data_IF_286292356474
#
_entry.id   IF_286292356474
#
_cell.length_a   1.000
_cell.length_b   1.000
_cell.length_c   1.000
_cell.angle_alpha   90.00
_cell.angle_beta   90.00
_cell.angle_gamma   90.00
#
_symmetry.space_group_name_H-M   'P 1'
#
loop_
_entity.id
_entity.type
_entity.pdbx_description
1 polymer ?
#
# COMPACT_ATOMS: atom_id res chain seq x y z
N UNK A 1 13.07 59.72 -37.07
CA UNK A 1 13.52 58.20 -36.63
C UNK A 1 12.69 57.54 -35.58
N UNK A 2 12.37 56.81 -35.78
CA UNK A 2 10.95 55.54 -34.66
C UNK A 2 12.13 54.90 -34.00
N UNK A 3 12.43 55.25 -32.61
CA UNK A 3 13.29 54.46 -31.63
C UNK A 3 12.24 53.34 -31.38
N UNK A 4 13.09 51.46 -31.91
CA UNK A 4 12.09 51.14 -31.58
C UNK A 4 12.30 50.69 -30.31
N UNK A 5 10.81 50.33 -29.58
CA UNK A 5 10.82 50.07 -28.11
C UNK A 5 11.63 48.36 -28.81
N UNK A 6 12.31 48.58 -27.51
CA UNK A 6 13.38 47.15 -27.42
C UNK A 6 12.57 46.71 -26.35
N UNK A 7 11.40 45.30 -26.66
CA UNK A 7 10.85 44.16 -25.76
C UNK A 7 11.74 43.97 -24.06
N UNK A 8 12.21 45.00 -23.66
CA UNK A 8 12.80 44.24 -22.08
C UNK A 8 11.78 43.49 -21.93
N UNK A 9 11.99 41.84 -22.02
CA UNK A 9 11.34 41.00 -21.41
C UNK A 9 12.33 40.89 -20.13
N UNK A 10 11.78 41.38 -19.57
CA UNK A 10 12.17 41.42 -17.97
C UNK A 10 11.94 40.12 -17.35
N UNK A 11 13.15 39.05 -17.27
CA UNK A 11 13.06 37.95 -16.72
C UNK A 11 12.63 37.92 -15.37
N UNK A 12 11.36 37.77 -15.71
CA UNK A 12 10.21 37.26 -14.41
C UNK A 12 11.50 36.33 -13.47
N UNK A 13 11.56 37.23 -11.90
CA UNK A 13 11.99 37.12 -10.78
C UNK A 13 11.34 35.83 -10.38
N UNK A 14 11.80 34.19 -10.30
CA UNK A 14 10.66 33.01 -9.91
C UNK A 14 10.66 33.47 -8.02
N UNK A 15 9.82 33.46 -7.35
CA UNK A 15 9.92 32.94 -6.04
C UNK A 15 9.67 31.76 -5.29
N UNK A 16 11.13 31.63 -4.64
CA UNK A 16 11.32 30.19 -4.34
C UNK A 16 10.75 29.84 -2.74
N UNK A 17 9.51 29.16 -2.62
CA UNK A 17 9.18 28.56 -0.89
C UNK A 17 9.68 27.66 -1.12
N UNK A 18 9.89 26.91 -0.01
CA UNK A 18 10.44 25.81 1.17
C UNK A 18 8.97 25.13 1.80
N UNK A 19 8.67 24.73 1.28
CA UNK A 19 7.51 24.15 2.06
C UNK A 19 8.04 22.48 2.47
N UNK A 20 7.95 22.94 4.17
CA UNK A 20 8.55 21.45 5.30
C UNK A 20 9.87 22.05 5.44
N UNK A 21 10.17 20.84 5.95
CA UNK A 21 9.85 19.62 6.47
C UNK A 21 8.48 19.33 7.33
N UNK A 22 8.90 20.00 8.54
CA UNK A 22 7.50 20.55 9.42
C UNK A 22 6.27 21.40 8.89
N UNK A 23 5.20 20.55 8.08
CA UNK A 23 3.95 21.20 7.78
C UNK A 23 3.00 19.56 7.93
N UNK A 24 1.79 20.26 8.23
CA UNK A 24 0.52 19.49 8.49
C UNK A 24 0.17 18.65 7.24
N UNK A 25 0.03 19.47 6.29
CA UNK A 25 -0.22 18.85 4.69
C UNK A 25 1.19 17.95 4.08
N UNK A 26 2.22 17.99 4.54
CA UNK A 26 2.95 17.14 4.30
C UNK A 26 3.20 15.12 4.83
N UNK A 27 1.98 15.40 5.70
CA UNK A 27 1.95 13.79 6.45
C UNK A 27 2.82 13.24 6.50
N UNK A 28 4.23 13.72 7.38
CA UNK A 28 5.22 13.15 7.31
C UNK A 28 6.52 14.30 7.45
N UNK A 29 7.57 13.92 6.42
CA UNK A 29 8.61 14.67 6.50
C UNK A 29 8.81 14.57 5.32
N UNK A 30 8.35 15.59 4.50
CA UNK A 30 8.85 16.09 3.04
C UNK A 30 9.44 17.25 3.13
N UNK A 31 10.42 17.72 2.26
CA UNK A 31 10.38 18.43 2.23
C UNK A 31 10.42 19.48 0.36
N UNK A 32 9.41 20.23 -0.15
CA UNK A 32 8.95 20.78 -1.38
C UNK A 32 9.65 21.84 -1.88
N UNK A 33 10.61 21.91 -2.44
CA UNK A 33 10.73 23.54 -3.07
C UNK A 33 10.27 24.14 -4.38
N UNK A 34 9.77 24.97 -4.41
CA UNK A 34 8.22 25.21 -5.09
C UNK A 34 8.43 26.59 -5.35
N UNK A 35 8.65 26.40 -6.85
CA UNK A 35 9.25 28.08 -8.03
C UNK A 35 8.19 28.60 -8.17
N UNK A 36 7.38 29.92 -7.60
CA UNK A 36 6.82 30.31 -7.89
C UNK A 36 6.30 31.70 -8.85
N UNK A 37 5.45 31.90 -9.77
CA UNK A 37 4.82 32.86 -10.38
C UNK A 37 3.86 33.43 -9.61
N UNK A 38 3.92 34.59 -9.00
CA UNK A 38 2.71 35.04 -7.77
C UNK A 38 2.02 33.59 -7.35
N UNK A 39 0.51 33.18 -7.22
CA UNK A 39 0.43 31.68 -6.65
C UNK A 39 0.12 30.21 -8.22
N UNK A 40 0.78 30.65 -9.07
CA UNK A 40 1.07 29.49 -9.92
C UNK A 40 2.26 28.78 -9.81
N UNK A 41 2.20 27.35 -9.71
CA UNK A 41 3.51 26.75 -9.67
C UNK A 41 4.11 26.95 -10.84
N UNK A 42 5.71 26.66 -10.86
CA UNK A 42 5.94 26.57 -11.87
C UNK A 42 6.65 25.12 -12.03
N UNK A 43 7.37 24.87 -11.42
CA UNK A 43 8.23 24.21 -10.82
C UNK A 43 8.17 23.48 -9.75
N UNK A 44 8.25 21.92 -8.96
CA UNK A 44 7.93 21.76 -8.02
C UNK A 44 8.83 20.63 -7.73
N UNK A 45 10.40 20.84 -6.90
CA UNK A 45 10.85 19.86 -6.72
C UNK A 45 11.36 19.35 -5.11
N UNK A 46 10.54 17.78 -4.90
CA UNK A 46 10.50 17.05 -3.90
C UNK A 46 12.17 16.80 -3.38
N UNK A 47 12.65 17.24 -2.27
CA UNK A 47 13.37 16.66 -1.73
C UNK A 47 13.11 15.21 -0.56
N UNK A 48 13.50 14.13 -1.09
CA UNK A 48 13.44 13.03 -0.07
C UNK A 48 14.78 12.48 0.27
N UNK A 49 14.71 11.37 1.35
CA UNK A 49 15.48 10.83 2.29
C UNK A 49 15.36 11.30 3.20
N UNK A 50 14.90 11.91 4.02
CA UNK A 50 14.35 12.63 5.62
C UNK A 50 14.70 10.97 6.23
N UNK A 51 13.82 10.28 5.83
CA UNK A 51 13.09 9.29 6.95
C UNK A 51 14.21 7.83 5.99
N UNK A 52 15.51 8.16 5.62
CA UNK A 52 15.82 6.87 5.11
C UNK A 52 16.62 6.21 6.02
N UNK A 53 16.32 4.79 5.92
CA UNK A 53 17.25 4.18 7.17
C UNK A 53 18.00 2.64 6.74
N UNK A 54 18.46 2.83 5.71
CA UNK A 54 18.99 1.92 4.92
C UNK A 54 18.63 0.86 4.63
N UNK A 55 17.02 0.20 5.13
CA UNK A 55 16.30 -0.73 4.83
C UNK A 55 17.06 -1.77 3.82
N UNK A 56 17.01 -1.44 2.84
CA UNK A 56 17.52 -3.16 1.77
C UNK A 56 19.00 -3.52 2.36
N UNK A 57 20.13 -2.59 3.03
CA UNK A 57 20.93 -2.48 3.39
C UNK A 57 21.02 -3.66 4.36
N UNK A 58 20.26 -3.57 5.38
CA UNK A 58 19.93 -3.93 7.01
C UNK A 58 19.36 -5.78 6.78
N UNK A 59 18.23 -5.62 5.53
CA UNK A 59 17.88 -6.88 4.91
C UNK A 59 19.41 -8.16 4.67
N UNK A 60 19.85 -7.23 4.23
CA UNK A 60 21.27 -8.37 3.52
C UNK A 60 21.89 -8.98 4.76
N UNK A 61 22.01 -8.23 5.44
CA UNK A 61 22.93 -8.46 7.14
C UNK A 61 21.94 -9.39 7.85
N UNK A 62 20.36 -9.87 7.57
CA UNK A 62 19.15 -11.13 8.16
C UNK A 62 18.79 -12.31 7.74
N UNK A 63 18.83 -12.89 8.22
CA UNK A 63 17.91 -13.79 7.31
C UNK A 63 16.73 -13.74 7.35
N UNK A 64 15.88 -14.81 5.98
CA UNK A 64 14.88 -14.56 5.19
C UNK A 64 13.96 -13.79 6.12
N UNK A 65 13.48 -14.77 7.83
CA UNK A 65 12.28 -14.44 8.91
C UNK A 65 12.77 -12.91 9.56
N UNK A 66 14.28 -12.78 9.65
CA UNK A 66 14.31 -11.66 10.29
C UNK A 66 14.34 -10.37 9.73
N UNK A 67 14.37 -10.58 8.60
CA UNK A 67 14.34 -9.79 7.38
C UNK A 67 12.41 -9.24 7.26
N UNK A 68 11.70 -10.17 7.85
CA UNK A 68 10.11 -9.94 7.36
C UNK A 68 9.52 -8.28 7.90
N UNK A 69 9.70 -8.27 9.11
CA UNK A 69 9.35 -7.33 9.83
C UNK A 69 9.47 -6.00 9.25
N UNK A 70 10.73 -5.78 7.83
CA UNK A 70 11.05 -4.47 7.78
C UNK A 70 10.28 -4.17 6.60
N UNK A 71 9.14 -5.36 6.27
CA UNK A 71 8.13 -5.04 4.95
C UNK A 71 6.97 -4.22 5.98
N UNK A 72 6.99 -4.77 7.09
CA UNK A 72 5.43 -4.01 7.76
C UNK A 72 5.85 -2.76 7.86
N UNK A 73 6.82 -2.33 8.39
CA UNK A 73 7.24 -0.74 8.14
C UNK A 73 7.71 0.29 7.58
N UNK A 74 7.91 -0.23 5.91
CA UNK A 74 7.68 0.84 5.22
C UNK A 74 6.47 1.39 4.86
N UNK A 75 5.54 0.73 4.12
CA UNK A 75 4.51 1.34 4.51
C UNK A 75 3.37 0.72 5.91
N UNK A 76 3.70 1.94 6.82
CA UNK A 76 3.35 1.26 7.87
C UNK A 76 1.67 1.40 8.29
N UNK A 77 1.06 1.92 7.10
CA UNK A 77 -0.63 1.70 6.82
C UNK A 77 -1.44 0.64 5.99
N UNK A 78 -0.17 0.01 5.46
CA UNK A 78 -0.38 -1.13 4.50
C UNK A 78 0.22 -2.58 4.68
N UNK A 79 0.38 -2.60 6.10
CA UNK A 79 1.39 -3.77 6.90
C UNK A 79 1.18 -5.22 6.14
N UNK A 80 0.03 -6.00 6.64
CA UNK A 80 0.08 -7.31 5.51
C UNK A 80 0.15 -7.20 4.13
N UNK A 81 -0.13 -6.53 3.62
CA UNK A 81 -0.02 -6.24 2.02
C UNK A 81 1.80 -6.45 1.36
N UNK A 82 2.33 -5.57 2.55
CA UNK A 82 3.45 -5.63 2.20
C UNK A 82 4.31 -7.08 2.61
N UNK A 83 3.67 -7.83 3.88
CA UNK A 83 4.55 -9.04 4.25
C UNK A 83 3.81 -10.25 3.35
N UNK A 84 2.80 -10.06 2.24
CA UNK A 84 2.40 -10.85 1.63
C UNK A 84 3.11 -10.51 0.47
N UNK A 85 3.80 -9.38 -0.12
CA UNK A 85 4.19 -9.55 -1.31
C UNK A 85 5.79 -10.17 -1.38
N UNK A 86 6.07 -10.12 -0.06
CA UNK A 86 7.49 -10.13 0.64
C UNK A 86 7.47 -12.50 0.61
N UNK A 87 5.89 -12.75 1.11
CA UNK A 87 5.91 -14.13 1.49
C UNK A 87 6.16 -14.54 0.39
N UNK A 88 5.20 -13.91 -0.92
CA UNK A 88 5.26 -14.53 -2.12
C UNK A 88 6.16 -14.77 -2.99
N UNK A 89 7.32 -13.56 -2.64
CA UNK A 89 8.48 -13.43 -3.44
C UNK A 89 9.48 -14.73 -3.11
N UNK A 90 9.41 -14.63 -1.72
CA UNK A 90 10.44 -15.96 -1.24
C UNK A 90 9.97 -17.55 -1.63
N UNK A 91 8.19 -17.88 -1.25
CA UNK A 91 7.44 -18.81 -1.62
C UNK A 91 7.81 -18.89 -3.37
N UNK A 92 7.78 -18.09 -4.35
CA UNK A 92 8.15 -18.01 -5.60
C UNK A 92 9.59 -18.72 -5.90
N UNK A 93 10.47 -18.30 -4.68
CA UNK A 93 11.95 -18.95 -4.95
C UNK A 93 12.52 -20.43 -4.40
N UNK A 94 11.40 -20.65 -3.01
CA UNK A 94 11.56 -21.81 -2.68
C UNK A 94 10.99 -22.85 -3.73
N UNK A 95 9.50 -22.21 -5.10
CA UNK A 95 8.99 -23.55 -5.56
C UNK A 95 7.90 -24.20 -4.88
N UNK A 96 7.20 -23.36 -3.46
CA UNK A 96 6.09 -24.06 -2.83
C UNK A 96 4.78 -23.46 -2.92
N UNK A 97 4.24 -24.19 -3.13
CA UNK A 97 2.41 -23.80 -2.62
C UNK A 97 1.71 -23.89 -1.67
N UNK A 98 1.06 -22.61 -1.30
CA UNK A 98 0.49 -22.72 0.21
C UNK A 98 -0.64 -23.37 0.03
N UNK A 99 -1.12 -23.48 1.14
CA UNK A 99 -2.27 -24.92 1.29
C UNK A 99 -3.56 -23.45 1.14
N UNK A 100 -4.93 -23.92 0.75
CA UNK A 100 -6.01 -22.97 0.64
C UNK A 100 -6.38 -22.59 1.82
N UNK A 101 -6.72 -23.25 2.69
CA UNK A 101 -7.00 -21.95 3.86
C UNK A 101 -5.86 -21.05 4.25
N UNK A 102 -4.72 -20.68 4.33
CA UNK A 102 -3.81 -19.89 4.50
C UNK A 102 -4.26 -18.72 3.34
N UNK A 103 -4.00 -19.06 2.08
CA UNK A 103 -4.65 -17.97 1.08
C UNK A 103 -5.61 -17.73 0.57
N UNK A 104 -6.65 -18.06 1.44
CA UNK A 104 -7.79 -17.42 1.95
C UNK A 104 -7.96 -16.41 2.99
N UNK A 105 -7.06 -17.32 3.94
CA UNK A 105 -6.69 -15.44 5.15
C UNK A 105 -6.20 -14.93 4.74
N UNK A 106 -5.11 -15.31 3.83
CA UNK A 106 -4.26 -13.90 3.34
C UNK A 106 -5.14 -12.56 2.56
N UNK A 107 -5.55 -13.21 1.97
CA UNK A 107 -6.76 -12.28 0.72
C UNK A 107 -7.62 -11.61 2.37
N UNK A 108 -8.17 -12.08 3.00
CA UNK A 108 -9.43 -11.78 3.73
C UNK A 108 -8.50 -10.42 4.39
N UNK A 109 -7.68 -10.99 5.37
CA UNK A 109 -6.54 -9.69 5.87
C UNK A 109 -6.45 -8.88 4.85
N UNK A 110 -5.72 -9.27 3.68
CA UNK A 110 -5.30 -8.35 2.73
C UNK A 110 -6.44 -7.26 2.17
N UNK A 111 -7.40 -8.16 2.18
CA UNK A 111 -8.73 -6.90 1.89
C UNK A 111 -9.43 -6.46 2.91
N UNK A 112 -9.05 -6.35 4.26
CA UNK A 112 -9.39 -5.59 5.64
C UNK A 112 -8.21 -4.47 5.38
N UNK A 113 -7.01 -5.09 5.15
CA UNK A 113 -5.84 -3.82 5.37
C UNK A 113 -5.68 -3.17 3.72
N UNK A 114 -6.73 -3.12 2.87
CA UNK A 114 -6.72 -2.62 1.37
C UNK A 114 -8.33 -1.44 2.06
N UNK A 115 -9.04 -1.93 2.75
CA UNK A 115 -10.13 -0.92 3.55
C UNK A 115 -9.05 -0.26 4.63
N UNK A 116 -8.61 -0.72 5.36
CA UNK A 116 -7.95 0.16 6.10
C UNK A 116 -6.36 1.75 5.98
N UNK A 117 -5.98 0.90 4.78
CA UNK A 117 -5.33 2.29 3.35
C UNK A 117 -6.22 3.34 3.48
N UNK A 118 -7.48 2.85 2.55
CA UNK A 118 -8.14 3.67 1.49
C UNK A 118 -8.86 4.42 2.75
N UNK A 119 -9.28 4.16 4.20
CA UNK A 119 -10.42 4.95 4.87
C UNK A 119 -8.75 5.93 5.33
N UNK A 120 -7.79 5.47 5.90
CA UNK A 120 -6.73 6.37 6.11
C UNK A 120 -6.31 8.21 5.09
N UNK A 121 -6.19 7.20 3.24
CA UNK A 121 -6.50 7.88 2.67
C UNK A 121 -7.34 8.61 2.18
N UNK A 122 -8.45 8.67 2.27
CA UNK A 122 -9.43 9.68 1.98
C UNK A 122 -9.67 10.27 3.23
N UNK A 123 -9.44 9.85 4.39
CA UNK A 123 -9.55 10.72 5.50
C UNK A 123 -9.02 12.07 5.76
N UNK A 124 -7.59 11.60 5.80
CA UNK A 124 -6.12 12.40 5.69
C UNK A 124 -6.36 13.30 4.42
N UNK A 125 -7.06 12.64 3.25
CA UNK A 125 -6.92 13.77 1.92
C UNK A 125 -8.42 14.74 2.11
N UNK A 126 -9.57 14.35 2.76
CA UNK A 126 -10.47 15.11 3.45
C UNK A 126 -9.98 16.60 4.66
N UNK A 127 -9.33 15.50 5.47
CA UNK A 127 -8.51 16.83 6.33
C UNK A 127 -7.81 17.92 5.73
N UNK A 128 -7.19 17.36 4.77
CA UNK A 128 -6.14 18.47 3.84
C UNK A 128 -7.04 19.44 3.40
N UNK A 129 -8.06 19.30 2.36
CA UNK A 129 -8.56 20.01 1.83
C UNK A 129 -9.37 20.90 3.02
N UNK A 130 -10.03 20.22 4.33
CA UNK A 130 -10.55 21.35 5.12
C UNK A 130 -11.67 20.71 5.91
N UNK A 131 -11.94 19.36 5.62
CA UNK A 131 -13.20 18.71 5.92
C UNK A 131 -12.44 17.43 7.38
N UNK A 132 -12.22 18.21 8.79
CA UNK A 132 -12.34 17.00 9.67
C UNK A 132 -13.01 16.02 10.41
N UNK A 133 -14.45 16.25 9.96
CA UNK A 133 -15.69 15.24 10.26
C UNK A 133 -15.17 13.89 10.10
N UNK A 134 -15.32 13.70 8.45
CA UNK A 134 -14.61 12.04 7.83
C UNK A 134 -13.72 11.57 8.54
N UNK A 135 -12.22 12.41 8.88
CA UNK A 135 -11.30 11.72 9.36
C UNK A 135 -11.68 10.81 10.71
N UNK A 136 -12.22 11.73 11.50
CA UNK A 136 -12.82 11.18 12.53
C UNK A 136 -13.43 9.62 12.53
N UNK A 137 -14.41 9.98 11.68
CA UNK A 137 -15.52 8.79 11.23
C UNK A 137 -14.59 7.50 11.07
N UNK A 138 -13.80 7.70 10.10
CA UNK A 138 -13.09 7.24 9.35
C UNK A 138 -11.60 6.16 10.20
N UNK A 139 -11.71 6.89 11.12
CA UNK A 139 -10.74 6.57 12.70
C UNK A 139 -11.36 5.52 13.04
N UNK A 140 -12.54 6.20 13.47
CA UNK A 140 -13.42 4.85 14.70
C UNK A 140 -13.59 3.65 13.57
N UNK A 141 -13.65 3.18 12.86
CA UNK A 141 -13.60 1.93 11.65
C UNK A 141 -12.38 1.74 11.73
N UNK A 142 -11.58 2.20 11.73
CA UNK A 142 -10.13 1.82 11.44
C UNK A 142 -9.84 1.28 13.19
N UNK A 143 -10.33 1.83 13.86
CA UNK A 143 -10.03 1.28 15.20
C UNK A 143 -10.46 -0.25 15.21
N UNK A 144 -11.88 -0.65 15.50
CA UNK A 144 -12.10 -1.82 14.72
C UNK A 144 -11.51 -2.80 13.88
N UNK A 145 -11.10 -2.30 13.38
CA UNK A 145 -9.58 -3.20 12.21
C UNK A 145 -8.90 -3.33 12.90
N UNK A 146 -8.31 -2.61 14.02
CA UNK A 146 -7.10 -2.67 14.25
C UNK A 146 -7.21 -3.65 15.43
N UNK A 147 -8.58 -3.54 16.00
CA UNK A 147 -8.86 -4.66 17.30
C UNK A 147 -8.57 -6.37 16.45
N UNK A 148 -9.02 -6.41 14.98
CA UNK A 148 -8.93 -7.73 14.46
C UNK A 148 -7.85 -8.02 13.93
N UNK A 149 -6.50 -7.20 13.94
CA UNK A 149 -5.35 -7.40 14.49
C UNK A 149 -4.51 -7.53 15.20
N UNK A 150 -4.90 -7.32 16.39
CA UNK A 150 -4.91 -7.61 17.69
C UNK A 150 -5.19 -8.90 17.97
N UNK A 151 -6.18 -9.29 17.85
CA UNK A 151 -6.66 -10.32 18.30
C UNK A 151 -6.30 -12.16 17.29
N UNK A 152 -5.48 -11.66 16.31
CA UNK A 152 -4.70 -12.08 15.48
C UNK A 152 -3.61 -12.55 15.38
N UNK A 153 -2.97 -11.26 15.81
CA UNK A 153 -0.89 -11.33 15.58
C UNK A 153 -0.63 -11.03 17.04
N UNK A 154 -1.55 -10.54 17.89
CA UNK A 154 -0.99 -10.10 19.66
C UNK A 154 -0.42 -8.60 19.31
N UNK A 155 -0.42 -7.81 17.91
CA UNK A 155 -0.15 -6.45 17.78
C UNK A 155 -1.36 -5.99 16.42
N UNK A 156 -1.48 -4.37 16.82
CA UNK A 156 -2.16 -3.37 16.76
C UNK A 156 -1.81 -2.80 15.11
N UNK A 157 -0.48 -3.13 15.01
CA UNK A 157 -0.48 -2.49 13.62
C UNK A 157 1.04 -3.52 12.72
N UNK A 158 2.01 -3.26 13.14
CA UNK A 158 3.15 -4.50 13.06
C UNK A 158 2.50 -5.56 13.52
N UNK A 159 2.58 -6.82 12.34
CA UNK A 159 1.79 -8.06 12.87
C UNK A 159 2.46 -9.42 12.67
N UNK A 160 3.53 -9.04 11.64
CA UNK A 160 4.65 -10.19 11.20
C UNK A 160 3.33 -11.31 11.41
N UNK A 161 2.16 -11.44 10.58
CA UNK A 161 1.48 -12.57 10.97
C UNK A 161 1.11 -13.26 9.43
N UNK A 162 1.85 -12.66 7.77
CA UNK A 162 2.24 -13.51 7.26
C UNK A 162 3.57 -13.59 6.90
N UNK A 163 3.95 -15.29 6.67
CA UNK A 163 5.11 -15.49 6.58
C UNK A 163 5.44 -16.76 5.55
N UNK A 164 6.78 -16.67 4.39
CA UNK A 164 6.98 -17.62 3.98
C UNK A 164 6.43 -18.79 4.56
N UNK A 165 6.05 -19.06 3.70
CA UNK A 165 4.86 -20.86 3.79
C UNK A 165 3.87 -21.08 4.39
N UNK A 166 3.23 -19.82 4.38
CA UNK A 166 1.75 -19.72 5.07
C UNK A 166 1.42 -18.42 5.88
N UNK A 167 0.67 -18.75 6.98
CA UNK A 167 0.33 -17.77 7.59
C UNK A 167 0.92 -18.82 9.27
N UNK A 168 1.15 -17.64 10.03
CA UNK A 168 1.88 -17.81 11.65
C UNK A 168 1.02 -18.47 12.36
N UNK A 169 -0.17 -18.26 12.66
CA UNK A 169 -1.21 -18.53 13.66
C UNK A 169 -2.55 -18.90 12.81
N UNK A 170 -3.38 -20.05 13.42
CA UNK A 170 -5.11 -19.60 12.55
C UNK A 170 -5.78 -18.53 13.18
N UNK A 171 -6.60 -18.28 12.76
CA UNK A 171 -7.92 -17.42 13.16
C UNK A 171 -8.85 -17.60 14.72
N UNK A 172 -8.70 -16.84 15.58
CA UNK A 172 -9.06 -17.07 16.66
C UNK A 172 -10.91 -17.56 16.65
N UNK A 173 -11.21 -18.34 17.71
CA UNK A 173 -12.56 -18.58 17.42
C UNK A 173 -13.77 -17.76 17.71
N UNK A 174 -14.41 -17.79 16.73
CA UNK A 174 -15.20 -16.38 16.92
C UNK A 174 -14.96 -15.01 15.92
N UNK A 175 -14.15 -14.63 15.59
CA UNK A 175 -13.06 -13.63 14.80
C UNK A 175 -14.18 -13.69 13.38
N UNK A 176 -14.25 -14.63 13.28
CA UNK A 176 -15.15 -14.91 11.52
C UNK A 176 -16.59 -13.81 11.23
N UNK A 177 -17.19 -14.19 13.29
CA UNK A 177 -18.28 -13.96 13.18
C UNK A 177 -18.59 -12.36 13.81
N UNK A 178 -17.46 -11.97 14.05
CA UNK A 178 -17.09 -10.15 14.53
C UNK A 178 -16.57 -9.98 12.96
N UNK A 179 -15.78 -10.06 12.22
CA UNK A 179 -15.96 -9.61 10.77
C UNK A 179 -16.84 -9.62 10.35
N UNK A 180 -17.91 -10.68 10.23
CA UNK A 180 -19.01 -10.59 9.57
C UNK A 180 -20.05 -9.50 10.05
N UNK A 181 -20.31 -9.04 11.76
CA UNK A 181 -21.32 -8.00 12.12
C UNK A 181 -19.97 -6.51 11.53
N UNK A 182 -18.94 -6.65 11.26
CA UNK A 182 -18.45 -5.26 11.09
C UNK A 182 -18.86 -5.14 9.94
N UNK A 183 -18.42 -6.21 9.01
CA UNK A 183 -19.00 -5.43 7.35
C UNK A 183 -20.04 -5.33 7.09
N UNK A 184 -20.86 -5.85 7.68
CA UNK A 184 -22.36 -5.25 7.86
C UNK A 184 -22.80 -3.70 8.06
N UNK A 185 -22.40 -3.73 8.85
CA UNK A 185 -22.73 -2.14 9.88
C UNK A 185 -22.02 -1.20 8.78
N UNK A 186 -20.49 -1.48 8.19
CA UNK A 186 -19.53 -1.13 7.63
C UNK A 186 -19.95 -0.26 6.12
N UNK A 187 -21.28 -1.28 5.64
CA UNK A 187 -21.63 -0.38 4.40
C UNK A 187 -22.46 1.16 4.45
N UNK A 188 -22.77 1.10 5.31
CA UNK A 188 -24.11 2.28 6.38
C UNK A 188 -22.64 3.62 6.06
N UNK A 189 -21.88 3.11 7.02
CA UNK A 189 -20.97 4.37 7.60
C UNK A 189 -19.91 4.76 6.07
N UNK A 190 -19.71 3.66 4.91
CA UNK A 190 -19.24 4.21 4.11
C UNK A 190 -20.32 5.22 3.09
N UNK A 191 -21.37 4.79 3.19
CA UNK A 191 -22.60 6.06 2.80
C UNK A 191 -22.73 6.88 3.07
N UNK A 192 -22.65 7.41 4.44
CA UNK A 192 -22.81 8.61 5.50
C UNK A 192 -21.20 9.29 5.06
N UNK A 193 -20.30 8.75 5.13
CA UNK A 193 -19.08 9.00 4.38
C UNK A 193 -19.32 9.63 2.74
N UNK A 194 -19.75 9.32 2.13
CA UNK A 194 -19.78 9.85 0.89
C UNK A 194 -20.75 10.61 1.05
N UNK A 195 -21.99 10.46 1.19
CA UNK A 195 -23.01 11.68 1.53
C UNK A 195 -22.57 13.12 1.87
N UNK A 196 -21.80 12.91 2.81
CA UNK A 196 -20.69 14.03 2.90
C UNK A 196 -19.65 14.65 2.15
N UNK A 197 -19.01 13.98 1.29
CA UNK A 197 -18.01 14.45 0.38
C UNK A 197 -18.37 14.39 -0.80
N UNK A 198 -18.72 13.11 -1.35
CA UNK A 198 -19.11 13.22 -2.92
C UNK A 198 -20.06 13.84 -3.31
N UNK A 199 -21.29 14.25 -3.05
CA UNK A 199 -21.95 15.76 -3.64
C UNK A 199 -21.79 16.93 -3.07
N UNK A 200 -20.73 16.90 -2.47
CA UNK A 200 -20.45 18.65 -1.81
C UNK A 200 -19.67 19.30 -2.91
N UNK A 201 -20.24 20.63 -3.06
CA UNK A 201 -20.14 21.43 -4.16
C UNK A 201 -17.92 21.49 -3.96
N UNK A 202 -17.76 22.30 -2.62
CA UNK A 202 -16.38 22.55 -2.47
C UNK A 202 -15.25 21.47 -2.46
N UNK A 203 -16.01 20.41 -2.33
CA UNK A 203 -14.83 19.04 -2.49
C UNK A 203 -14.97 19.01 -3.82
N UNK A 204 -16.03 18.90 -4.93
CA UNK A 204 -16.06 19.00 -6.50
C UNK A 204 -14.71 19.98 -6.97
N UNK A 205 -15.35 21.12 -6.64
CA UNK A 205 -14.66 22.00 -6.49
C UNK A 205 -13.07 22.10 -6.46
N UNK A 206 -12.77 21.17 -5.24
CA UNK A 206 -11.12 21.56 -5.13
C UNK A 206 -10.44 20.34 -5.39
N UNK A 207 -10.98 19.34 -6.33
CA UNK A 207 -10.78 18.09 -7.06
C UNK A 207 -10.95 17.96 -8.22
N UNK A 208 -11.98 18.07 -9.08
CA UNK A 208 -12.24 18.41 -10.55
C UNK A 208 -11.52 19.34 -11.01
N UNK A 209 -10.64 18.45 -12.05
CA UNK A 209 -9.54 19.46 -13.42
C UNK A 209 -8.05 19.32 -12.85
N UNK A 210 -8.20 18.95 -11.37
CA UNK A 210 -6.37 18.97 -10.56
C UNK A 210 -5.86 17.68 -11.03
N UNK A 211 -4.88 17.93 -11.16
CA UNK A 211 -3.59 16.93 -11.20
C UNK A 211 -4.30 15.87 -12.06
N UNK A 212 -4.91 16.05 -13.82
CA UNK A 212 -4.83 15.42 -14.71
C UNK A 212 -3.74 14.88 -15.88
N UNK A 213 -3.79 13.29 -15.44
CA UNK A 213 -2.99 12.53 -15.83
C UNK A 213 -3.24 12.17 -17.18
N UNK A 214 -3.24 12.14 -18.35
CA UNK A 214 -3.93 10.93 -19.39
C UNK A 214 -2.93 9.47 -19.38
N UNK A 215 -3.90 8.64 -19.97
CA UNK A 215 -3.47 7.39 -20.33
C UNK A 215 -2.14 6.59 -20.64
N UNK A 216 -1.75 8.01 -21.43
CA UNK A 216 -0.26 7.49 -22.15
C UNK A 216 0.54 8.07 -21.34
N UNK A 217 0.43 8.97 -20.59
CA UNK A 217 1.35 9.59 -19.67
C UNK A 217 1.34 9.04 -18.04
N UNK A 218 0.22 8.50 -17.71
CA UNK A 218 0.59 7.80 -16.43
C UNK A 218 1.25 6.57 -16.62
N UNK A 219 1.79 5.82 -18.05
CA UNK A 219 2.12 4.68 -18.26
C UNK A 219 3.56 4.94 -18.51
N UNK A 220 3.78 6.48 -19.07
CA UNK A 220 5.41 6.55 -19.31
C UNK A 220 5.78 6.97 -18.09
N UNK A 221 5.25 7.25 -16.72
CA UNK A 221 5.78 7.83 -15.95
C UNK A 221 5.81 6.38 -14.82
N UNK A 222 5.62 5.68 -15.51
CA UNK A 222 5.26 3.96 -14.48
C UNK A 222 4.15 4.21 -12.86
N UNK A 223 3.28 5.02 -13.65
CA UNK A 223 2.35 5.02 -12.33
C UNK A 223 1.88 3.33 -11.92
N UNK A 224 1.10 3.21 -11.02
CA UNK A 224 0.10 1.83 -10.56
C UNK A 224 -1.11 1.97 -9.91
N UNK A 225 -1.81 1.59 -9.88
CA UNK A 225 -2.64 1.66 -8.47
C UNK A 225 -4.20 2.17 -8.88
N UNK A 226 -4.47 2.94 -8.02
CA UNK A 226 -5.39 3.95 -8.55
C UNK A 226 -4.96 5.47 -9.22
N UNK A 227 -4.10 5.34 -9.48
CA UNK A 227 -3.63 6.35 -10.15
C UNK A 227 -3.93 6.06 -11.49
N UNK A 228 -2.97 5.08 -12.53
CA UNK A 228 -3.20 4.54 -13.60
C UNK A 228 -4.78 4.33 -13.64
N UNK A 229 -5.68 3.80 -12.88
CA UNK A 229 -6.85 3.22 -12.92
C UNK A 229 -7.68 4.59 -12.79
N UNK A 230 -7.60 5.52 -12.32
CA UNK A 230 -8.03 7.05 -12.56
C UNK A 230 -8.11 7.53 -14.18
N UNK A 231 -7.22 7.28 -14.07
CA UNK A 231 -6.39 7.86 -15.70
C UNK A 231 -7.51 7.00 -16.92
N UNK A 232 -7.87 6.05 -16.78
CA UNK A 232 -8.71 5.31 -17.28
C UNK A 232 -8.32 4.00 -18.54
N UNK A 233 -7.08 3.29 -17.21
CA UNK A 233 -6.39 2.15 -17.55
C UNK A 233 -7.14 1.24 -17.10
N UNK A 234 -7.34 0.15 -17.62
CA UNK A 234 -7.68 -1.23 -17.27
C UNK A 234 -6.95 -2.23 -16.32
N UNK A 235 -5.80 -1.62 -15.28
CA UNK A 235 -4.88 -2.62 -15.04
C UNK A 235 -5.31 -3.14 -13.18
N UNK A 236 -5.63 -4.35 -13.15
CA UNK A 236 -5.30 -4.25 -11.46
C UNK A 236 -4.71 -5.90 -11.43
N UNK A 237 -3.68 -6.17 -10.66
CA UNK A 237 -2.71 -7.50 -10.89
C UNK A 237 -3.37 -8.73 -10.03
N UNK A 238 -4.54 -8.14 -9.21
CA UNK A 238 -5.64 -9.22 -9.18
C UNK A 238 -6.51 -9.84 -9.81
N UNK A 239 -6.59 -9.28 -10.98
CA UNK A 239 -7.14 -9.77 -12.19
C UNK A 239 -6.19 -10.34 -13.54
N UNK A 240 -5.47 -9.65 -14.02
CA UNK A 240 -5.06 -9.47 -14.84
C UNK A 240 -3.31 -10.54 -14.46
N UNK A 241 -3.03 -10.96 -13.25
CA UNK A 241 -1.80 -11.85 -12.77
C UNK A 241 -2.31 -12.37 -11.30
N UNK A 242 -3.61 -12.93 -11.18
CA UNK A 242 -3.98 -13.11 -9.95
C UNK A 242 -2.85 -14.49 -8.92
N UNK A 243 -2.45 -13.92 -8.21
CA UNK A 243 -1.95 -14.59 -7.07
C UNK A 243 -3.19 -15.49 -5.99
N UNK A 244 -2.59 -16.45 -4.87
CA UNK A 244 -3.20 -16.91 -4.13
C UNK A 244 -4.80 -17.42 -4.63
N UNK A 245 -5.65 -17.35 -3.96
CA UNK A 245 -7.19 -18.07 -4.62
C UNK A 245 -8.05 -16.56 -5.38
N UNK A 246 -7.54 -15.35 -5.63
CA UNK A 246 -7.86 -14.26 -6.03
C UNK A 246 -8.65 -14.70 -7.22
N UNK A 247 -8.24 -15.69 -8.20
CA UNK A 247 -9.15 -16.71 -9.00
C UNK A 247 -10.59 -17.27 -8.76
N UNK A 248 -10.50 -17.44 -7.88
CA UNK A 248 -12.15 -17.53 -7.22
C UNK A 248 -12.94 -17.19 -6.85
N UNK A 249 -12.76 -15.73 -6.62
CA UNK A 249 -13.17 -14.81 -6.32
C UNK A 249 -13.41 -14.04 -7.18
N UNK A 250 -15.11 -13.29 -7.33
CA UNK A 250 -15.89 -12.14 -8.02
C UNK A 250 -15.97 -11.25 -7.67
N UNK A 251 -15.40 -10.28 -8.48
CA UNK A 251 -14.78 -8.96 -7.97
C UNK A 251 -15.14 -7.82 -9.62
N UNK A 252 -15.32 -6.48 -9.22
CA UNK A 252 -15.28 -5.78 -10.34
C UNK A 252 -14.38 -5.00 -10.44
N UNK A 253 -13.49 -4.23 -11.64
CA UNK A 253 -12.58 -3.33 -11.79
C UNK A 253 -13.53 -2.34 -12.01
N UNK A 254 -12.39 -1.15 -10.79
CA UNK A 254 -13.08 -0.08 -10.99
C UNK A 254 -12.21 0.91 -11.43
N UNK A 255 -13.03 1.87 -12.82
CA UNK A 255 -11.42 2.67 -13.63
C UNK A 255 -12.54 3.94 -13.45
N UNK A 256 -11.33 5.00 -13.94
CA UNK A 256 -12.00 6.56 -13.80
C UNK A 256 -12.36 6.47 -15.53
N UNK A 257 -12.12 8.38 -15.89
CA UNK A 257 -12.82 8.82 -17.09
C UNK A 257 -11.66 9.62 -17.49
N UNK A 258 -11.16 10.55 -16.19
CA UNK A 258 -10.87 11.96 -16.55
C UNK A 258 -9.39 11.89 -16.59
N UNK A 259 -8.90 11.28 -15.05
CA UNK A 259 -7.81 11.03 -14.56
C UNK A 259 -7.66 12.47 -13.52
N UNK A 260 -8.62 13.12 -13.41
CA UNK A 260 -8.80 13.78 -12.26
C UNK A 260 -8.60 13.38 -10.59
N UNK A 261 -8.31 14.11 -9.88
CA UNK A 261 -8.47 14.08 -8.25
C UNK A 261 -9.60 13.05 -7.83
N UNK A 262 -10.59 13.76 -8.23
CA UNK A 262 -12.14 13.25 -8.22
C UNK A 262 -12.28 11.83 -8.37
N UNK A 263 -11.54 11.54 -9.27
CA UNK A 263 -11.90 10.41 -10.03
C UNK A 263 -11.26 9.48 -9.11
N UNK A 264 -10.19 9.51 -8.98
CA UNK A 264 -9.01 8.82 -8.36
C UNK A 264 -9.95 8.63 -6.41
N UNK A 265 -10.65 9.56 -6.08
CA UNK A 265 -11.56 8.93 -4.87
C UNK A 265 -12.35 8.63 -5.00
N UNK A 266 -12.90 8.66 -6.39
CA UNK A 266 -14.19 7.92 -6.14
C UNK A 266 -13.73 6.01 -6.92
N UNK A 267 -12.84 6.05 -7.05
CA UNK A 267 -11.91 4.88 -7.12
C UNK A 267 -12.05 3.73 -5.91
N UNK A 268 -10.93 4.90 -5.13
CA UNK A 268 -10.98 4.74 -3.91
C UNK A 268 -12.24 3.65 -2.80
N UNK A 269 -13.53 4.95 -2.86
CA UNK A 269 -14.48 4.60 -2.41
C UNK A 269 -15.28 3.31 -3.00
N UNK A 270 -15.10 3.05 -4.28
CA UNK A 270 -15.68 1.94 -4.98
C UNK A 270 -14.76 0.56 -4.41
N UNK A 271 -13.45 0.68 -4.30
CA UNK A 271 -12.50 -0.32 -3.84
C UNK A 271 -12.91 -0.39 -2.85
N UNK A 272 -13.02 0.24 -1.54
CA UNK A 272 -13.67 -0.37 -0.18
C UNK A 272 -14.99 -0.61 -0.54
N UNK A 273 -16.08 -0.92 -1.70
CA UNK A 273 -17.12 -1.41 -1.60
C UNK A 273 -16.66 -2.96 -2.28
N UNK A 274 -16.16 -2.62 -3.17
CA UNK A 274 -16.07 -4.37 -3.98
C UNK A 274 -14.53 -5.07 -2.85
N UNK A 275 -13.62 -4.53 -1.70
CA UNK A 275 -13.36 -5.35 -0.75
C UNK A 275 -13.64 -6.16 0.20
N UNK A 276 -15.18 -5.32 0.42
CA UNK A 276 -16.41 -5.39 1.41
C UNK A 276 -16.91 -7.09 0.44
N UNK A 277 -17.38 -7.15 -0.85
CA UNK A 277 -17.82 -7.93 -1.38
C UNK A 277 -16.58 -8.60 -1.28
N UNK A 278 -15.40 -8.81 -1.64
CA UNK A 278 -14.48 -9.77 -1.30
C UNK A 278 -14.78 -10.82 0.21
N UNK A 279 -14.59 -9.92 1.02
CA UNK A 279 -14.49 -10.67 2.44
C UNK A 279 -15.95 -11.14 2.66
N UNK A 280 -17.20 -10.78 2.22
CA UNK A 280 -18.21 -11.80 2.59
C UNK A 280 -17.83 -12.86 1.64
N UNK A 281 -17.55 -12.95 0.72
CA UNK A 281 -17.34 -14.39 -0.14
C UNK A 281 -15.98 -14.95 0.56
N UNK A 282 -15.19 -14.29 0.67
CA UNK A 282 -13.70 -15.32 1.32
C UNK A 282 -14.56 -15.92 3.01
N UNK A 283 -15.62 -15.23 3.63
CA UNK A 283 -16.01 -15.72 4.91
C UNK A 283 -17.15 -16.94 4.66
N UNK A 284 -17.68 -16.92 3.33
CA UNK A 284 -18.84 -17.91 2.98
C UNK A 284 -17.96 -19.05 2.34
N UNK A 285 -16.69 -19.18 1.74
CA UNK A 285 -16.09 -19.78 1.08
C UNK A 285 -14.99 -20.56 1.48
N UNK A 286 -15.19 -20.19 3.06
CA UNK A 286 -13.15 -20.81 3.97
C UNK A 286 -13.19 -21.69 4.01
N UNK A 287 -12.37 -22.59 3.69
CA UNK A 287 -12.24 -23.93 3.51
C UNK A 287 -11.34 -24.60 5.43
N UNK A 288 -11.74 -25.34 5.51
CA UNK A 288 -10.92 -26.14 6.30
C UNK A 288 -9.49 -26.54 5.79
N UNK A 289 -8.26 -26.76 6.86
CA UNK A 289 -7.24 -27.25 6.42
C UNK A 289 -6.03 -26.73 7.34
N UNK A 290 -4.79 -27.11 6.66
CA UNK A 290 -3.84 -26.62 7.55
C UNK A 290 -3.22 -25.00 6.95
N UNK A 291 -2.89 -24.16 7.96
CA UNK A 291 -2.29 -22.71 7.67
C UNK A 291 -1.05 -22.66 7.26
N UNK A 292 0.23 -23.59 7.40
CA UNK A 292 1.27 -24.12 7.45
C UNK A 292 1.48 -24.53 6.02
N UNK A 293 2.63 -25.11 5.28
CA UNK A 293 2.87 -25.86 4.69
C UNK A 293 3.39 -27.43 5.43
N UNK A 294 3.27 -28.03 5.29
CA UNK A 294 3.16 -29.24 6.23
C UNK A 294 5.06 -29.64 6.12
N UNK A 295 5.46 -29.05 5.21
CA UNK A 295 7.42 -29.35 5.46
C UNK A 295 7.73 -28.20 6.28
N UNK A 296 7.98 -29.39 7.35
CA UNK A 296 8.93 -28.86 8.90
C UNK A 296 10.47 -27.80 8.53
N UNK A 297 10.86 -28.18 7.28
CA UNK A 297 12.12 -27.24 7.21
C UNK A 297 11.91 -25.90 6.66
N UNK A 298 10.91 -25.53 6.49
CA UNK A 298 10.28 -23.83 5.71
C UNK A 298 9.76 -23.53 7.18
N UNK A 299 8.73 -24.22 7.18
CA UNK A 299 7.63 -24.12 8.22
C UNK A 299 7.90 -24.05 9.81
N UNK A 300 8.24 -23.66 10.41
CA UNK A 300 8.17 -24.00 11.63
C UNK A 300 7.34 -25.18 12.43
N UNK A 301 7.54 -26.23 13.27
CA UNK A 301 6.47 -27.42 13.71
C UNK A 301 5.97 -26.97 14.71
N UNK A 302 4.30 -27.01 15.18
CA UNK A 302 3.65 -27.20 16.38
C UNK A 302 4.29 -27.15 17.30
N UNK A 303 3.91 -26.69 19.04
CA UNK A 303 4.78 -26.21 19.89
C UNK A 303 4.18 -28.02 20.21
N UNK A 304 3.29 -28.78 20.26
CA UNK A 304 2.88 -30.04 20.79
C UNK A 304 4.15 -30.66 20.05
N UNK A 305 4.14 -31.21 19.13
CA UNK A 305 4.90 -31.57 18.20
C UNK A 305 6.81 -31.59 18.44
N UNK A 306 7.01 -30.31 19.00
CA UNK A 306 8.09 -29.77 19.36
C UNK A 306 8.44 -30.47 20.33
N UNK A 307 8.15 -30.69 21.73
CA UNK A 307 7.76 -31.29 22.86
C UNK A 307 8.03 -33.04 22.45
N UNK A 308 6.97 -33.65 21.75
CA UNK A 308 7.06 -35.26 21.66
C UNK A 308 8.15 -35.63 20.87
N UNK A 309 8.25 -35.07 19.35
CA UNK A 309 9.40 -35.50 18.44
C UNK A 309 10.66 -34.73 18.33
N UNK A 310 11.49 -35.43 18.40
CA UNK A 310 12.93 -35.16 18.25
C UNK A 310 13.23 -34.40 17.18
N UNK A 311 12.73 -35.25 15.66
CA UNK A 311 12.97 -34.11 14.66
C UNK A 311 12.34 -33.08 14.61
N UNK A 312 11.04 -32.36 15.15
CA UNK A 312 10.50 -31.39 15.08
C UNK A 312 11.26 -30.43 16.08
N UNK A 313 12.07 -31.13 16.85
CA UNK A 313 13.13 -30.10 17.79
C UNK A 313 13.89 -30.05 17.26
N UNK A 314 14.78 -30.39 16.49
CA UNK A 314 15.75 -30.46 15.49
C UNK A 314 15.58 -29.54 14.46
N UNK A 315 14.46 -29.20 13.64
CA UNK A 315 13.78 -28.37 12.55
C UNK A 315 13.48 -27.24 13.35
N UNK A 316 13.25 -27.28 14.48
CA UNK A 316 12.90 -25.64 15.18
C UNK A 316 13.67 -25.33 15.83
N UNK A 317 15.11 -25.99 16.19
CA UNK A 317 16.14 -25.18 16.80
C UNK A 317 17.21 -24.71 15.15
N UNK A 318 17.55 -25.62 14.17
CA UNK A 318 17.82 -24.97 12.98
C UNK A 318 16.92 -23.87 12.32
N UNK A 319 15.86 -23.35 11.76
CA UNK A 319 14.94 -22.54 11.49
C UNK A 319 15.23 -21.36 12.49
N UNK A 320 15.31 -21.34 13.99
CA UNK A 320 15.22 -20.00 14.43
C UNK A 320 16.68 -19.99 14.50
N UNK A 321 17.96 -20.65 14.12
CA UNK A 321 19.49 -20.05 14.34
C UNK A 321 19.96 -20.16 12.95
N UNK A 322 19.61 -20.84 12.16
CA UNK A 322 20.56 -20.63 11.06
C UNK A 322 19.31 -19.97 9.70
N UNK A 323 17.96 -20.31 9.57
CA UNK A 323 17.04 -20.05 9.36
C UNK A 323 16.60 -20.71 7.95
N UNK A 324 16.14 -20.64 6.97
CA UNK A 324 15.88 -21.05 5.69
C UNK A 324 16.78 -21.04 4.88
N UNK A 325 17.44 -22.25 3.77
CA UNK A 325 18.52 -21.76 2.69
C UNK A 325 17.49 -21.61 1.49
N UNK A 326 17.32 -20.73 1.11
CA UNK A 326 16.31 -20.33 -0.25
C UNK A 326 17.39 -20.63 -1.26
N UNK A 327 16.95 -21.78 -2.81
CA UNK A 327 17.76 -21.67 -3.55
C UNK A 327 18.69 -20.50 -4.38
N UNK A 328 19.55 -20.86 -5.23
CA UNK A 328 20.08 -19.77 -5.94
C UNK A 328 19.45 -19.35 -7.14
N UNK A 329 18.78 -17.83 -6.85
CA UNK A 329 17.94 -17.57 -7.84
C UNK A 329 17.36 -16.03 -7.76
N UNK A 330 16.80 -15.31 -9.21
CA UNK A 330 16.25 -13.95 -8.76
C UNK A 330 15.13 -14.34 -9.11
N UNK A 331 13.86 -13.34 -8.53
CA UNK A 331 12.76 -13.24 -8.62
C UNK A 331 12.05 -11.60 -8.60
N UNK A 332 11.47 -10.93 -9.30
CA UNK A 332 10.47 -10.30 -9.41
C UNK A 332 9.04 -10.78 -9.35
N UNK A 333 8.97 -10.20 -7.92
CA UNK A 333 7.43 -10.99 -7.44
C UNK A 333 6.72 -9.21 -6.93
N UNK A 334 5.48 -9.07 -7.76
CA UNK A 334 4.76 -7.76 -7.41
C UNK A 334 3.17 -8.27 -7.03
N UNK A 335 2.52 -7.90 -6.04
CA UNK A 335 1.53 -7.48 -5.89
C UNK A 335 0.85 -6.18 -6.09
N UNK A 336 -0.82 -6.49 -6.09
CA UNK A 336 -1.72 -4.97 -5.57
C UNK A 336 -1.75 -4.94 -4.57
N UNK A 337 -0.56 -3.62 -4.02
CA UNK A 337 -0.90 -2.76 -2.85
C UNK A 337 -2.06 -1.95 -2.80
N UNK A 338 -3.11 -1.46 -1.99
CA UNK A 338 -3.77 -0.65 -2.06
C UNK A 338 -3.41 0.56 -2.74
N UNK A 339 -2.23 1.41 -2.50
CA UNK A 339 -1.16 2.34 -3.25
C UNK A 339 -1.25 1.74 -4.72
N UNK A 340 -1.07 1.05 -5.35
CA UNK A 340 -0.53 0.12 -6.27
C UNK A 340 0.55 -1.03 -6.61
N UNK A 341 0.97 -1.05 -7.88
CA UNK A 341 2.40 -2.05 -7.55
C UNK A 341 3.21 -2.24 -6.51
N UNK A 342 2.96 -2.93 -5.66
CA UNK A 342 4.15 -2.75 -4.86
C UNK A 342 4.90 -4.32 -5.21
N UNK A 343 6.51 -3.89 -5.36
CA UNK A 343 6.88 -5.35 -6.56
C UNK A 343 8.69 -5.22 -5.03
N UNK A 344 9.10 -6.74 -4.94
CA UNK A 344 9.80 -7.35 -4.39
C UNK A 344 10.72 -7.97 -5.19
N UNK A 345 11.96 -7.35 -5.73
CA UNK A 345 12.79 -8.03 -6.54
C UNK A 345 14.52 -8.47 -5.08
N UNK A 346 13.94 -9.99 -5.43
CA UNK A 346 15.07 -11.02 -4.79
C UNK A 346 16.09 -11.65 -4.83
N UNK A 347 17.36 -11.50 -5.08
CA UNK A 347 18.33 -12.27 -5.25
C UNK A 347 18.70 -13.32 -4.30
N UNK A 348 18.91 -14.30 -4.46
CA UNK A 348 19.61 -15.21 -3.31
C UNK A 348 20.60 -16.05 -3.84
N UNK A 349 22.04 -15.57 -3.29
CA UNK A 349 23.04 -16.23 -3.58
C UNK A 349 22.72 -18.25 -2.91
N UNK A 350 21.79 -18.54 -2.57
CA UNK A 350 21.86 -20.11 -2.54
C UNK A 350 21.85 -20.05 -0.77
N UNK A 351 22.27 -19.42 -0.05
CA UNK A 351 22.56 -19.13 1.15
C UNK A 351 20.72 -18.80 1.96
N UNK A 352 20.94 -18.62 3.35
CA UNK A 352 19.58 -18.22 4.34
C UNK A 352 20.05 -16.80 4.21
N UNK A 353 20.68 -16.01 3.62
CA UNK A 353 20.10 -14.51 3.61
C UNK A 353 20.12 -14.03 2.11
N UNK A 354 19.15 -13.46 2.06
CA UNK A 354 19.24 -12.64 1.04
C UNK A 354 20.73 -11.68 0.69
N UNK A 355 20.87 -12.26 -0.89
CA UNK A 355 22.10 -11.30 -1.39
C UNK A 355 21.59 -9.78 -1.77
N UNK A 356 20.79 -9.59 -2.66
CA UNK A 356 20.07 -8.35 -2.71
C UNK A 356 18.32 -8.45 -2.63
N UNK A 357 17.99 -7.64 -1.71
CA UNK A 357 16.76 -7.20 -2.15
C UNK A 357 16.06 -5.51 -1.96
N UNK A 358 15.60 -5.52 -3.53
CA UNK A 358 15.17 -4.40 -4.10
C UNK A 358 13.73 -4.31 -4.19
N UNK A 359 13.16 -3.37 -3.69
CA UNK A 359 12.07 -3.04 -3.50
C UNK A 359 11.27 -2.24 -4.93
N UNK A 360 10.27 -1.74 -5.14
CA UNK A 360 9.59 -1.20 -6.07
C UNK A 360 8.60 -0.45 -4.97
N UNK A 361 8.26 0.56 -4.61
CA UNK A 361 7.11 1.16 -3.85
C UNK A 361 6.44 2.12 -4.61
N UNK A 362 5.57 1.96 -4.79
CA UNK A 362 4.41 2.63 -5.69
C UNK A 362 4.35 4.27 -5.64
N UNK A 363 4.49 4.70 -4.49
CA UNK A 363 5.03 6.08 -3.87
C UNK A 363 5.64 6.99 -4.55
N UNK A 364 7.10 5.97 -4.69
CA UNK A 364 8.07 6.66 -5.42
C UNK A 364 7.92 6.91 -6.54
N UNK A 365 7.32 6.33 -7.73
CA UNK A 365 7.24 6.23 -8.87
C UNK A 365 6.44 7.60 -8.45
N UNK A 366 5.00 7.48 -7.70
CA UNK A 366 3.95 8.61 -7.97
C UNK A 366 4.56 9.80 -7.62
N UNK A 367 5.97 10.47 -6.33
CA UNK A 367 6.32 11.47 -6.05
C UNK A 367 7.11 11.76 -7.36
N UNK A 368 7.79 10.85 -7.91
CA UNK A 368 8.86 11.28 -9.18
C UNK A 368 7.82 12.70 -9.99
N UNK A 369 6.71 12.01 -10.46
CA UNK A 369 5.69 12.62 -11.21
C UNK A 369 4.89 14.01 -10.72
N UNK A 370 5.58 14.52 -9.22
CA UNK A 370 4.77 15.58 -8.73
C UNK A 370 4.99 17.41 -9.31
N UNK A 371 6.28 17.00 -9.84
CA UNK A 371 6.52 18.11 -10.67
C UNK A 371 5.22 18.34 -12.00
N UNK A 372 5.57 17.57 -12.60
CA UNK A 372 4.39 17.63 -14.12
C UNK A 372 3.30 17.73 -13.19
N UNK A 373 2.34 16.72 -12.47
CA UNK A 373 1.14 17.26 -11.83
C UNK A 373 0.63 18.18 -10.94
N UNK A 374 1.89 18.92 -10.75
CA UNK A 374 1.85 20.34 -9.89
C UNK A 374 1.79 21.51 -10.99
N UNK A 375 2.75 21.67 -12.09
CA UNK A 375 3.50 22.29 -12.44
C UNK A 375 1.58 23.30 -13.36
N UNK A 376 1.22 24.35 -13.47
CA UNK A 376 0.79 25.65 -13.39
C UNK A 376 -0.97 25.55 -12.79
N UNK A 377 -1.00 24.79 -11.44
CA UNK A 377 -1.39 24.34 -10.65
C UNK A 377 -1.35 25.98 -9.22
N UNK A 378 -2.57 25.96 -8.69
CA UNK A 378 -1.85 26.66 -7.01
C UNK A 378 -1.27 26.32 -6.43
N UNK A 379 -0.84 26.97 -5.04
CA UNK A 379 -0.26 26.08 -4.40
C UNK A 379 -1.39 25.20 -3.52
N UNK A 380 -2.35 25.49 -3.52
CA UNK A 380 -3.50 25.19 -2.39
C UNK A 380 -3.77 23.59 -3.39
N UNK A 381 -3.88 23.69 -4.36
CA UNK A 381 -3.65 22.63 -5.10
C UNK A 381 -2.91 21.50 -5.36
N UNK A 382 -1.43 22.03 -4.94
CA UNK A 382 -0.16 20.93 -4.32
C UNK A 382 -0.63 20.12 -3.18
N UNK A 383 -1.40 20.50 -2.47
CA UNK A 383 -1.62 20.16 -0.86
C UNK A 383 -3.01 18.56 -1.80
N UNK A 384 -3.96 18.85 -2.72
CA UNK A 384 -4.62 17.99 -3.06
C UNK A 384 -3.93 16.94 -3.44
N UNK A 385 -3.16 16.92 -5.07
CA UNK A 385 -2.38 16.51 -5.76
C UNK A 385 -1.79 15.40 -4.43
N UNK A 386 -0.71 15.75 -3.45
CA UNK A 386 -0.10 15.10 -2.50
C UNK A 386 -1.21 13.89 -1.66
N UNK A 387 -2.28 14.45 -1.14
CA UNK A 387 -3.17 13.87 -0.95
C UNK A 387 -3.11 12.78 -1.36
N UNK A 388 -4.03 13.14 -3.08
CA UNK A 388 -4.32 12.12 -3.94
C UNK A 388 -3.49 10.92 -4.48
N UNK A 389 -1.95 11.11 -3.98
CA UNK A 389 -0.99 10.20 -4.29
C UNK A 389 -0.93 9.01 -2.73
N UNK A 390 -1.36 9.23 -2.09
CA UNK A 390 -1.77 8.41 -0.65
C UNK A 390 0.07 7.83 -0.39
N UNK A 391 0.68 9.26 -0.15
CA UNK A 391 2.19 9.30 -0.19
C UNK A 391 2.32 8.44 1.59
N UNK A 392 3.18 7.38 1.64
CA UNK A 392 3.77 7.51 2.97
C UNK A 392 5.22 7.65 3.07
N UNK A 393 6.44 8.23 3.44
CA UNK A 393 7.47 8.22 3.32
C UNK A 393 8.70 7.23 3.66
N UNK A 394 7.36 6.28 4.91
CA UNK A 394 8.73 5.01 4.73
C UNK A 394 8.97 3.86 3.49
N UNK A 395 7.50 4.08 2.73
CA UNK A 395 8.32 3.05 1.49
C UNK A 395 9.10 3.94 0.28
N UNK A 396 8.53 5.39 0.23
CA UNK A 396 9.77 6.25 -0.64
C UNK A 396 11.27 5.84 -0.36
N UNK A 397 11.54 6.28 1.14
CA UNK A 397 12.67 6.49 1.65
C UNK A 397 12.86 5.59 2.73
N UNK A 398 13.65 4.32 1.20
CA UNK A 398 14.11 2.91 1.41
C UNK A 398 15.52 3.05 2.31
#
# INVERSE_FOLDING_TARGET
>A
MSLKKKEFNKKLKHFTINFGPQHPAAHGVLRLILELNGEVVQRADPHIGLLHRGTEKLIEAKTYFQALPYFDRLDYVSMMCQEHTYALAVENLLQISVPKRAQYIRILFAEITRILNHLLAVGCHAMDVGAMTPFLWAFEEREKLMEFYERVSGARMHASYFRPGGVSQDISIGLINDIFSFAAQFGQRLDEMEEMLTDNRIWQERLVDIGVVSAQEAIDWGFSGVMLRGSGVRWDLRKNEPYDAYSELSFQGVVGKTGDCYDRYLVRVEEMRQSLSIIYQCLNKMPEGSIKIDDAKISPPSRADVKQSMEALIHHFKLYTEGVTVPLGETYTATEAPKGEFGVYLVSDGSNRPYRCKIKAPGFSHLQALNFMANSHMLADVVTIIGTQDIVFGEVDR
#
